data_IF_096018904407
#
_entry.id   IF_096018904407
#
_cell.length_a   1.000
_cell.length_b   1.000
_cell.length_c   1.000
_cell.angle_alpha   90.00
_cell.angle_beta   90.00
_cell.angle_gamma   90.00
#
_symmetry.space_group_name_H-M   'P 1'
#
loop_
_entity.id
_entity.type
_entity.pdbx_description
1 polymer ?
#
# COMPACT_ATOMS: atom_id res chain seq x y z
N UNK A 1 8.33 -9.81 -0.91
CA UNK A 1 8.39 -8.78 -1.50
C UNK A 1 8.37 -7.27 -0.54
N UNK A 2 8.45 -5.93 -0.60
CA UNK A 2 8.67 -5.15 -0.08
C UNK A 2 8.01 -3.82 -1.30
N UNK A 3 6.77 -3.53 -0.89
CA UNK A 3 6.35 -2.49 -1.73
C UNK A 3 5.93 -1.33 -1.08
N UNK A 4 6.56 -0.30 -1.53
CA UNK A 4 6.56 1.56 -1.27
C UNK A 4 5.44 1.73 -1.85
N UNK A 5 5.04 3.08 -1.44
CA UNK A 5 4.48 4.01 -2.00
C UNK A 5 4.46 5.26 -1.28
N UNK A 6 4.94 6.40 -2.05
CA UNK A 6 5.21 7.78 -1.81
C UNK A 6 4.02 8.51 -1.94
N UNK A 7 3.31 9.25 -0.90
CA UNK A 7 2.12 10.39 -1.04
C UNK A 7 2.45 11.23 -1.03
N UNK A 8 3.47 12.19 -0.82
CA UNK A 8 4.05 13.26 -0.99
C UNK A 8 5.33 13.21 -1.56
N UNK A 9 5.75 14.28 -2.01
CA UNK A 9 7.33 15.04 -2.51
C UNK A 9 8.13 15.07 -1.48
N UNK A 10 7.56 15.10 -0.56
CA UNK A 10 8.66 15.27 1.15
C UNK A 10 8.73 14.06 1.85
N UNK A 11 8.06 13.03 0.92
CA UNK A 11 7.59 11.19 1.42
C UNK A 11 9.60 10.82 1.28
N UNK A 12 10.11 10.12 2.25
CA UNK A 12 11.30 8.98 1.74
C UNK A 12 10.59 8.07 2.70
N UNK A 13 11.39 6.62 1.71
CA UNK A 13 11.44 5.46 2.41
C UNK A 13 12.79 4.63 2.06
N UNK A 14 13.36 4.12 3.56
CA UNK A 14 15.06 3.21 3.35
C UNK A 14 14.60 1.94 3.51
N UNK A 15 14.98 0.84 2.47
CA UNK A 15 14.85 -0.28 2.02
C UNK A 15 15.67 -0.78 1.69
N UNK A 16 16.37 -1.60 3.08
CA UNK A 16 17.74 -2.27 2.78
C UNK A 16 16.95 -4.05 3.13
N UNK A 17 16.92 -4.73 1.98
CA UNK A 17 16.72 -5.98 2.13
C UNK A 17 18.19 -6.61 1.98
N UNK A 18 18.49 -7.91 2.90
CA UNK A 18 19.56 -8.86 3.53
C UNK A 18 19.50 -9.81 3.23
N UNK A 19 20.17 -10.69 2.58
CA UNK A 19 20.16 -12.14 3.11
C UNK A 19 21.51 -12.61 3.12
N UNK A 20 21.53 -13.78 3.76
CA UNK A 20 22.79 -14.26 4.22
C UNK A 20 22.66 -15.94 4.06
N UNK A 21 23.10 -16.87 3.17
CA UNK A 21 22.87 -18.14 2.57
C UNK A 21 24.48 -18.42 2.82
N UNK A 22 23.87 -19.98 3.72
CA UNK A 22 25.07 -20.88 4.27
C UNK A 22 24.93 -22.50 3.35
N UNK A 23 23.29 -22.52 2.79
CA UNK A 23 23.16 -23.65 2.28
C UNK A 23 23.46 -23.64 0.80
N UNK A 24 23.89 -24.95 0.21
CA UNK A 24 24.23 -25.03 -1.17
C UNK A 24 22.84 -25.33 -2.10
N UNK A 25 21.62 -25.65 -1.35
CA UNK A 25 20.39 -26.05 -2.67
C UNK A 25 19.08 -24.77 -2.28
N UNK A 26 19.19 -23.58 -2.44
CA UNK A 26 18.43 -22.67 -1.84
C UNK A 26 17.72 -21.96 -3.00
N UNK A 27 16.64 -21.70 -3.53
CA UNK A 27 16.01 -20.27 -4.01
C UNK A 27 15.56 -19.68 -3.13
N UNK A 28 16.13 -18.45 -3.23
CA UNK A 28 15.89 -17.47 -2.50
C UNK A 28 15.81 -16.28 -3.43
N UNK A 29 14.61 -15.26 -3.39
CA UNK A 29 14.42 -14.06 -3.54
C UNK A 29 13.94 -12.82 -2.91
N UNK A 30 14.78 -11.53 -2.82
CA UNK A 30 13.82 -10.71 -1.92
C UNK A 30 13.51 -9.80 -3.56
N UNK A 31 12.55 -9.01 -3.03
CA UNK A 31 12.82 -7.82 -4.52
C UNK A 31 11.97 -6.38 -3.20
N UNK A 32 12.50 -5.18 -3.82
CA UNK A 32 11.59 -4.13 -3.07
C UNK A 32 11.41 -2.90 -3.89
N UNK A 33 10.21 -2.32 -3.89
CA UNK A 33 9.95 -1.76 -5.14
C UNK A 33 9.57 0.13 -4.34
N UNK A 34 9.44 0.92 -4.99
CA UNK A 34 9.51 2.49 -4.33
C UNK A 34 9.19 3.06 -5.48
N UNK A 35 7.56 3.65 -5.73
CA UNK A 35 7.01 4.55 -6.47
C UNK A 35 5.88 5.46 -5.85
N UNK A 36 5.74 5.78 -6.95
CA UNK A 36 4.31 7.09 -5.99
C UNK A 36 3.07 6.57 -6.86
N UNK A 37 1.62 7.67 -6.59
CA UNK A 37 0.71 6.77 -7.00
C UNK A 37 0.77 6.78 -8.59
N UNK A 38 -0.36 6.37 -9.41
CA UNK A 38 -0.43 6.39 -10.82
C UNK A 38 -1.13 7.50 -11.34
N UNK A 39 -0.62 8.84 -11.55
CA UNK A 39 -0.66 9.69 -11.80
C UNK A 39 -2.49 9.65 -13.32
N UNK A 40 -2.28 8.57 -13.78
CA UNK A 40 -3.25 8.28 -15.00
C UNK A 40 -4.34 7.60 -14.27
N UNK A 41 -4.11 6.90 -13.17
CA UNK A 41 -5.43 6.17 -12.37
C UNK A 41 -6.00 7.12 -11.51
N UNK A 42 -4.74 7.98 -11.32
CA UNK A 42 -5.95 9.63 -10.34
C UNK A 42 -6.59 9.96 -11.80
N UNK A 43 -6.15 10.34 -12.54
CA UNK A 43 -6.80 11.20 -13.90
C UNK A 43 -7.96 10.20 -14.24
N UNK A 44 -7.96 8.97 -14.41
CA UNK A 44 -8.97 8.37 -15.08
C UNK A 44 -10.24 8.15 -14.18
N UNK A 45 -9.77 8.23 -12.73
CA UNK A 45 -10.91 8.16 -11.40
C UNK A 45 -11.39 9.49 -11.68
N UNK A 46 -10.85 10.94 -11.44
CA UNK A 46 -11.38 12.05 -11.50
C UNK A 46 -12.24 12.08 -12.76
N UNK A 47 -11.94 11.82 -13.94
CA UNK A 47 -12.53 11.83 -15.03
C UNK A 47 -14.27 11.28 -14.79
N UNK A 48 -14.07 10.64 -13.96
CA UNK A 48 -15.52 9.63 -13.63
C UNK A 48 -16.47 10.04 -12.33
N UNK A 49 -15.91 11.61 -12.20
CA UNK A 49 -16.22 12.14 -11.09
C UNK A 49 -16.07 12.76 -9.34
N UNK A 50 -14.86 11.73 -9.60
CA UNK A 50 -14.20 11.45 -7.69
C UNK A 50 -13.48 13.14 -7.68
N UNK A 51 -13.34 13.70 -6.75
CA UNK A 51 -12.40 14.39 -6.20
C UNK A 51 -10.76 13.70 -6.35
N UNK A 52 -9.93 14.72 -6.81
CA UNK A 52 -8.07 14.44 -6.76
C UNK A 52 -8.46 13.67 -5.28
N UNK A 53 -8.55 14.44 -4.10
CA UNK A 53 -8.67 13.86 -2.50
C UNK A 53 -9.28 12.42 -2.82
N UNK A 54 -10.20 12.50 -2.63
CA UNK A 54 -10.78 10.93 -3.19
C UNK A 54 -10.31 9.33 -3.92
N UNK A 55 -9.99 10.42 -5.44
CA UNK A 55 -9.18 9.36 -6.08
C UNK A 55 -8.26 8.88 -5.51
N UNK A 56 -7.12 9.81 -4.96
CA UNK A 56 -5.78 9.44 -4.20
C UNK A 56 -6.17 8.55 -3.18
N UNK A 57 -6.98 8.75 -2.58
CA UNK A 57 -7.48 7.93 -1.26
C UNK A 57 -8.04 6.28 -1.64
N UNK A 58 -8.53 6.47 -2.64
CA UNK A 58 -9.15 5.08 -3.08
C UNK A 58 -8.10 4.02 -3.70
N UNK A 59 -7.48 4.67 -4.45
CA UNK A 59 -6.28 3.87 -4.78
C UNK A 59 -4.92 3.61 -3.97
N UNK A 60 -4.98 4.73 -2.83
CA UNK A 60 -4.10 4.28 -1.47
C UNK A 60 -4.84 2.91 -0.46
N UNK A 61 -6.37 3.07 -0.02
CA UNK A 61 -7.00 2.68 0.22
C UNK A 61 -6.94 0.35 -0.55
N UNK A 62 -7.04 1.22 -1.64
CA UNK A 62 -6.69 -0.28 -2.22
C UNK A 62 -5.44 -1.04 -2.27
N UNK A 63 -4.11 -0.26 -2.23
CA UNK A 63 -2.54 -0.69 -2.13
C UNK A 63 -2.72 -1.03 -0.69
N UNK A 64 -3.32 -0.96 0.40
CA UNK A 64 -3.60 -1.08 1.79
C UNK A 64 -3.95 -2.67 2.06
N UNK A 65 -5.44 -2.46 1.25
CA UNK A 65 -6.06 -3.72 1.33
C UNK A 65 -5.45 -5.09 1.27
N UNK A 66 -4.90 -5.12 0.23
CA UNK A 66 -3.74 -6.52 -0.35
C UNK A 66 -3.52 -7.05 0.55
N UNK A 67 -3.00 -6.05 1.79
CA UNK A 67 -1.94 -6.53 3.18
C UNK A 67 -3.18 -6.72 4.10
N UNK A 68 -4.14 -6.20 4.17
CA UNK A 68 -5.13 -6.29 5.21
C UNK A 68 -5.82 -7.58 4.71
N UNK A 69 -6.45 -8.07 3.69
CA UNK A 69 -7.22 -8.94 3.12
C UNK A 69 -6.30 -10.40 4.11
N UNK A 70 -5.01 -10.31 4.10
CA UNK A 70 -4.44 -11.95 4.74
C UNK A 70 -4.55 -11.87 6.28
N UNK A 71 -4.97 -10.85 6.72
CA UNK A 71 -5.51 -11.17 8.26
C UNK A 71 -6.82 -12.52 8.37
N UNK A 72 -6.90 -13.30 8.61
CA UNK A 72 -7.42 -14.89 8.71
C UNK A 72 -8.29 -14.49 9.51
N UNK A 73 -8.35 -13.46 11.06
CA UNK A 73 -9.02 -13.51 12.01
C UNK A 73 -9.82 -11.93 11.53
N UNK A 74 -11.38 -12.24 11.87
CA UNK A 74 -12.23 -11.50 10.83
C UNK A 74 -12.10 -10.06 11.82
N UNK A 75 -12.24 -10.65 13.26
CA UNK A 75 -12.21 -9.44 14.50
C UNK A 75 -10.93 -8.97 14.51
N UNK A 76 -9.77 -8.90 14.40
CA UNK A 76 -8.85 -8.24 14.01
C UNK A 76 -8.78 -7.61 12.07
N UNK A 77 -9.14 -7.90 11.17
CA UNK A 77 -9.52 -7.25 10.30
C UNK A 77 -9.91 -6.03 10.00
N UNK A 78 -11.35 -6.57 10.65
CA UNK A 78 -12.37 -5.49 10.89
C UNK A 78 -12.07 -4.13 11.99
N UNK A 79 -11.27 -4.42 13.34
CA UNK A 79 -10.39 -3.80 13.92
C UNK A 79 -9.46 -3.01 13.05
N UNK A 80 -9.04 -3.55 12.35
CA UNK A 80 -7.82 -2.67 11.43
C UNK A 80 -8.04 -2.00 10.64
N UNK A 81 -9.60 -2.11 9.56
CA UNK A 81 -10.18 -1.63 9.04
C UNK A 81 -10.56 -0.54 9.60
N UNK A 82 -11.31 -0.46 11.12
CA UNK A 82 -12.21 0.66 11.43
C UNK A 82 -11.23 1.47 11.89
N UNK A 83 -9.64 0.98 12.21
CA UNK A 83 -8.49 1.69 12.64
C UNK A 83 -8.18 2.87 11.38
N UNK A 84 -8.17 1.98 10.30
CA UNK A 84 -7.57 3.16 8.95
C UNK A 84 -8.50 4.19 8.19
N UNK A 85 -10.00 4.13 8.55
CA UNK A 85 -10.92 5.07 8.25
C UNK A 85 -10.57 5.77 9.50
N UNK A 86 -10.56 5.59 10.48
CA UNK A 86 -10.52 6.48 11.73
C UNK A 86 -9.07 7.78 11.58
N UNK A 87 -7.83 6.98 11.31
CA UNK A 87 -6.53 7.90 10.68
C UNK A 87 -6.53 8.66 9.66
N UNK A 88 -7.45 8.36 8.57
CA UNK A 88 -7.43 8.97 7.00
C UNK A 88 -8.45 9.47 7.07
N UNK A 89 -9.56 9.74 7.61
CA UNK A 89 -10.93 10.32 7.26
C UNK A 89 -11.37 9.73 6.03
N UNK A 90 -11.05 8.23 5.73
CA UNK A 90 -11.38 7.84 4.66
C UNK A 90 -13.34 7.70 5.04
N UNK A 91 -14.01 7.96 5.62
CA UNK A 91 -15.94 8.67 5.75
C UNK A 91 -15.93 9.38 4.33
N UNK A 92 -16.79 8.75 3.46
CA UNK A 92 -17.55 9.71 2.87
C UNK A 92 -18.60 10.77 3.44
#
# INVERSE_FOLDING_TARGET
>A
SNANVLLSDDASVNSKPELEIYANDVKCSHGSTTGQLDEDAVFYLRARGLSEKSARSLITQAFITEVVDKVEQKEVRDFIQNKLVELHDWTN
#
